data_IF_620625566054
#
_entry.id   IF_620625566054
#
_cell.length_a   1.000
_cell.length_b   1.000
_cell.length_c   1.000
_cell.angle_alpha   90.00
_cell.angle_beta   90.00
_cell.angle_gamma   90.00
#
_symmetry.space_group_name_H-M   'P 1'
#
loop_
_entity.id
_entity.type
_entity.pdbx_description
1 polymer ?
#
# COMPACT_ATOMS: atom_id res chain seq x y z
N UNK A 1 -5.94 20.93 -13.15
CA UNK A 1 -5.10 19.59 -13.85
C UNK A 1 -4.93 18.40 -12.81
N UNK A 2 -5.00 16.83 -13.12
CA UNK A 2 -4.97 16.10 -11.60
C UNK A 2 -3.26 16.21 -11.52
N UNK A 3 -2.91 16.54 -10.31
CA UNK A 3 -1.48 16.14 -9.62
C UNK A 3 -1.30 14.72 -8.77
N UNK A 4 -2.05 14.05 -8.50
CA UNK A 4 -2.21 13.00 -7.94
C UNK A 4 -3.19 12.14 -8.21
N UNK A 5 -2.72 11.00 -8.25
CA UNK A 5 -3.56 9.56 -8.51
C UNK A 5 -3.22 8.63 -7.35
N UNK A 6 -4.58 8.61 -6.32
CA UNK A 6 -4.23 7.58 -5.32
C UNK A 6 -4.92 6.26 -5.66
N UNK A 7 -4.38 5.48 -5.74
CA UNK A 7 -4.93 4.10 -6.17
C UNK A 7 -4.91 3.12 -5.04
N UNK A 8 -6.23 2.60 -4.74
CA UNK A 8 -6.61 1.63 -3.84
C UNK A 8 -7.02 0.31 -4.10
N UNK A 9 -6.00 -0.58 -4.45
CA UNK A 9 -6.66 -1.98 -4.19
C UNK A 9 -7.33 -2.58 -3.35
N UNK A 10 -8.69 -2.88 -3.75
CA UNK A 10 -9.85 -3.58 -2.89
C UNK A 10 -10.32 -4.79 -3.35
N UNK A 11 -10.60 -5.63 -2.48
CA UNK A 11 -11.20 -7.18 -2.83
C UNK A 11 -12.72 -7.35 -1.15
N UNK A 12 -13.89 -7.52 -1.74
CA UNK A 12 -14.23 -6.95 -0.40
C UNK A 12 -14.07 -6.60 0.44
N UNK A 13 -14.21 -5.21 0.73
CA UNK A 13 -13.73 -3.86 1.54
C UNK A 13 -14.95 -3.10 1.70
N UNK A 14 -16.23 -3.57 1.70
CA UNK A 14 -17.33 -2.54 2.16
C UNK A 14 -17.55 -2.26 3.16
N UNK A 15 -17.20 -2.77 4.62
CA UNK A 15 -17.36 -2.66 5.54
C UNK A 15 -15.74 -1.34 5.99
N UNK A 16 -14.96 -1.55 5.71
CA UNK A 16 -13.31 -0.70 5.76
C UNK A 16 -13.58 0.67 4.72
N UNK A 17 -13.59 0.19 3.79
CA UNK A 17 -13.16 1.16 2.45
C UNK A 17 -14.06 2.59 2.61
N UNK A 18 -14.73 2.74 3.65
CA UNK A 18 -15.60 3.91 3.97
C UNK A 18 -14.86 4.35 5.07
N UNK A 19 -14.12 3.86 5.53
CA UNK A 19 -13.34 4.54 6.38
C UNK A 19 -12.08 5.06 6.09
N UNK A 20 -11.25 4.24 5.28
CA UNK A 20 -10.49 5.24 4.41
C UNK A 20 -10.91 6.39 3.77
N UNK A 21 -11.80 6.40 2.88
CA UNK A 21 -12.43 7.47 1.97
C UNK A 21 -12.60 8.52 2.86
N UNK A 22 -12.98 8.45 4.02
CA UNK A 22 -13.16 9.63 5.12
C UNK A 22 -12.14 10.15 5.18
N UNK A 23 -10.97 9.18 5.66
CA UNK A 23 -9.76 9.93 5.92
C UNK A 23 -8.75 10.43 4.47
N UNK A 24 -9.18 10.09 3.33
CA UNK A 24 -8.93 10.51 2.11
C UNK A 24 -9.70 11.80 1.51
N UNK A 25 -11.00 12.20 1.75
CA UNK A 25 -11.95 13.21 1.66
C UNK A 25 -11.11 14.53 2.87
N UNK A 26 -10.38 14.14 3.98
CA UNK A 26 -10.30 14.91 4.75
C UNK A 26 -8.82 15.63 4.17
N UNK A 27 -8.13 14.35 3.63
CA UNK A 27 -6.60 14.75 2.96
C UNK A 27 -6.66 15.35 1.87
N UNK A 28 -7.64 15.68 1.18
CA UNK A 28 -7.83 16.10 -0.41
C UNK A 28 -8.53 17.41 0.36
N UNK A 29 -9.15 17.40 1.19
CA UNK A 29 -9.59 19.40 1.86
C UNK A 29 -8.57 20.06 2.41
N UNK A 30 -7.72 18.85 2.88
CA UNK A 30 -6.23 19.61 3.77
C UNK A 30 -5.38 20.20 2.44
N UNK A 31 -5.16 19.84 1.32
CA UNK A 31 -4.48 19.60 0.33
C UNK A 31 -3.88 21.14 -0.38
N UNK A 32 -3.09 21.52 -0.37
CA UNK A 32 -2.73 22.85 -1.05
C UNK A 32 -3.02 23.68 -2.35
N UNK A 33 -2.79 22.28 -3.26
CA UNK A 33 -3.78 22.61 -4.66
C UNK A 33 -5.02 22.46 -5.03
N UNK A 34 -5.88 22.27 -3.62
CA UNK A 34 -7.33 21.85 -4.01
C UNK A 34 -7.50 20.19 -3.84
N UNK A 35 -8.83 20.16 -3.46
CA UNK A 35 -9.82 18.49 -3.78
C UNK A 35 -9.48 18.23 -5.47
N UNK A 36 -9.61 18.44 -6.03
CA UNK A 36 -9.64 18.45 -7.27
C UNK A 36 -8.61 18.32 -8.54
N UNK A 37 -7.43 18.37 -7.80
CA UNK A 37 -6.09 17.93 -7.86
C UNK A 37 -5.70 16.51 -7.77
N UNK A 38 -6.50 16.12 -7.02
CA UNK A 38 -6.35 14.51 -6.73
C UNK A 38 -7.73 13.44 -7.02
N UNK A 39 -6.98 12.78 -7.72
CA UNK A 39 -8.06 11.95 -8.28
C UNK A 39 -8.24 10.46 -7.01
N UNK A 40 -9.57 9.69 -6.93
CA UNK A 40 -8.53 8.19 -5.89
C UNK A 40 -9.25 7.39 -6.81
N UNK A 41 -8.98 6.54 -7.06
CA UNK A 41 -8.93 5.23 -7.85
C UNK A 41 -9.09 3.70 -7.01
N UNK A 42 -10.09 3.16 -7.03
CA UNK A 42 -10.53 2.04 -6.40
C UNK A 42 -10.00 1.27 -7.71
N UNK A 43 -8.93 0.19 -7.56
CA UNK A 43 -8.97 -0.82 -8.25
C UNK A 43 -9.30 -2.26 -7.70
N UNK A 44 -10.69 -2.43 -8.15
CA UNK A 44 -11.92 -3.85 -7.39
C UNK A 44 -11.19 -4.77 -8.12
N UNK A 45 -10.48 -6.04 -7.35
CA UNK A 45 -10.39 -7.16 -7.57
C UNK A 45 -11.26 -8.23 -8.07
N UNK A 46 -12.50 -7.83 -8.42
CA UNK A 46 -13.80 -8.97 -8.52
C UNK A 46 -14.35 -9.01 -7.57
N UNK A 47 -14.86 -8.22 -6.49
CA UNK A 47 -15.33 -8.23 -5.04
C UNK A 47 -17.12 -8.93 -5.18
N UNK A 48 -17.39 -9.38 -4.41
CA UNK A 48 -18.69 -10.14 -4.52
C UNK A 48 -19.94 -9.29 -3.59
N UNK A 49 -19.09 -8.22 -3.15
CA UNK A 49 -20.06 -7.00 -2.24
C UNK A 49 -20.07 -6.10 -2.74
N UNK A 50 -20.67 -5.20 -2.17
CA UNK A 50 -20.64 -3.74 -2.67
C UNK A 50 -19.41 -2.86 -2.91
N UNK A 51 -18.66 -3.07 -3.08
CA UNK A 51 -17.31 -2.14 -2.70
C UNK A 51 -17.51 -1.35 -4.18
N UNK A 52 -17.29 -1.94 -5.39
CA UNK A 52 -17.17 -1.02 -6.47
C UNK A 52 -18.11 -0.38 -6.65
N UNK A 53 -19.47 -0.82 -6.34
CA UNK A 53 -20.60 0.14 -6.38
C UNK A 53 -20.38 1.73 -5.43
N UNK A 54 -19.85 1.11 -3.94
CA UNK A 54 -19.36 1.84 -2.73
C UNK A 54 -18.61 3.48 -3.36
N UNK A 55 -17.66 2.77 -4.02
CA UNK A 55 -16.75 3.35 -4.31
C UNK A 55 -17.13 4.50 -5.73
N UNK A 56 -17.67 3.75 -6.13
CA UNK A 56 -18.18 4.83 -7.55
C UNK A 56 -19.33 5.92 -7.04
N UNK A 57 -19.87 5.62 -5.62
CA UNK A 57 -20.86 6.33 -5.38
C UNK A 57 -20.32 7.16 -4.11
N UNK A 58 -18.89 7.06 -3.87
CA UNK A 58 -17.81 8.19 -3.50
C UNK A 58 -17.23 9.04 -4.69
N UNK A 59 -17.53 9.05 -5.66
CA UNK A 59 -16.45 9.47 -6.91
C UNK A 59 -15.62 9.09 -6.99
N UNK A 60 -15.07 8.11 -6.68
CA UNK A 60 -14.02 7.39 -7.21
C UNK A 60 -13.93 6.76 -8.72
N UNK A 61 -12.98 6.86 -9.61
CA UNK A 61 -12.55 6.19 -10.51
C UNK A 61 -13.10 4.55 -10.34
N UNK A 62 -12.90 3.17 -11.11
CA UNK A 62 -13.26 1.74 -10.50
C UNK A 62 -12.84 1.67 -11.64
N UNK A 63 -11.73 0.56 -11.40
CA UNK A 63 -11.10 -0.64 -12.54
C UNK A 63 -11.53 -2.12 -12.04
N UNK A 64 -12.03 -3.15 -13.24
CA UNK A 64 -12.27 -4.16 -12.01
C UNK A 64 -10.97 -5.17 -12.92
N UNK A 65 -10.79 -5.92 -12.04
CA UNK A 65 -9.14 -6.60 -11.94
C UNK A 65 -10.02 -8.22 -11.89
N UNK A 66 -9.66 -9.00 -13.10
CA UNK A 66 -9.88 -10.75 -13.03
C UNK A 66 -9.41 -10.90 -11.92
N UNK A 67 -7.68 -11.14 -12.25
CA UNK A 67 -6.75 -12.01 -11.37
C UNK A 67 -6.53 -11.62 -9.91
N UNK A 68 -6.29 -12.95 -9.14
CA UNK A 68 -6.48 -12.71 -7.71
C UNK A 68 -4.89 -12.19 -7.37
N UNK A 69 -4.01 -10.80 -8.01
CA UNK A 69 -2.93 -10.64 -7.76
C UNK A 69 -2.46 -8.97 -7.17
N UNK A 70 -2.67 -8.76 -6.35
CA UNK A 70 -2.75 -7.76 -5.77
C UNK A 70 -1.95 -6.67 -6.50
N UNK A 71 -0.90 -7.22 -7.10
CA UNK A 71 0.43 -6.35 -7.97
C UNK A 71 -0.46 -6.10 -9.78
N UNK A 72 -1.38 -6.78 -10.07
CA UNK A 72 -2.07 -6.73 -11.32
C UNK A 72 -3.09 -5.67 -10.83
N UNK A 73 -3.69 -6.02 -9.55
CA UNK A 73 -4.62 -4.53 -9.10
C UNK A 73 -3.87 -3.09 -9.01
N UNK A 74 -2.78 -3.45 -8.78
CA UNK A 74 -2.11 -1.82 -8.54
C UNK A 74 -1.95 -1.56 -9.68
N UNK A 75 -1.41 -2.44 -10.58
CA UNK A 75 -0.65 -1.93 -12.12
C UNK A 75 -1.75 -1.51 -12.50
N UNK A 76 -3.06 -1.95 -12.25
CA UNK A 76 -4.55 -1.28 -13.29
C UNK A 76 -5.07 -0.12 -12.60
N UNK A 77 -4.71 -0.11 -11.79
CA UNK A 77 -5.04 1.21 -11.05
C UNK A 77 -4.68 2.51 -11.26
N UNK A 78 -3.29 1.90 -11.60
CA UNK A 78 -1.61 2.75 -12.03
C UNK A 78 -1.74 3.15 -13.75
N UNK A 79 -2.39 2.40 -14.54
CA UNK A 79 -2.74 2.50 -15.80
C UNK A 79 -3.57 3.52 -16.04
N UNK A 80 -4.93 3.70 -15.15
CA UNK A 80 -6.02 4.34 -15.67
C UNK A 80 -5.38 5.91 -14.54
N UNK A 81 -4.27 5.80 -14.12
CA UNK A 81 -4.00 7.34 -12.86
C UNK A 81 -3.83 8.20 -14.47
N UNK A 82 -4.36 9.38 -14.38
CA UNK A 82 -4.02 10.41 -14.69
C UNK A 82 -2.98 11.55 -14.26
N UNK A 83 -2.51 11.15 -12.84
CA UNK A 83 -1.60 12.37 -11.78
C UNK A 83 -0.21 12.28 -12.01
N UNK A 84 0.33 13.29 -12.22
CA UNK A 84 1.86 13.10 -12.13
C UNK A 84 2.78 12.30 -10.89
N UNK A 85 1.74 12.45 -9.86
CA UNK A 85 2.66 11.42 -8.58
C UNK A 85 1.31 10.21 -8.02
N UNK A 86 1.76 9.23 -8.25
CA UNK A 86 1.39 7.38 -7.73
C UNK A 86 1.50 7.44 -6.42
N UNK A 87 0.00 7.37 -5.90
CA UNK A 87 0.33 6.79 -4.31
C UNK A 87 -0.41 5.66 -4.16
N UNK A 88 -0.01 4.79 -3.56
CA UNK A 88 -0.96 3.13 -3.64
C UNK A 88 -1.17 2.81 -1.87
N UNK A 89 -2.65 2.62 -1.18
CA UNK A 89 -2.23 2.63 -0.13
C UNK A 89 -3.88 1.33 0.24
N UNK A 90 -3.92 0.50 0.42
CA UNK A 90 -4.54 -0.35 1.05
C UNK A 90 -5.73 -0.20 1.46
N UNK A 91 -6.77 -0.49 1.31
CA UNK A 91 -8.63 -0.71 1.20
C UNK A 91 -8.84 -0.57 3.06
N UNK A 92 -7.90 -1.09 3.59
CA UNK A 92 -8.14 -1.21 5.48
C UNK A 92 -7.50 -0.29 5.94
N UNK A 93 -6.89 0.46 5.30
CA UNK A 93 -5.97 1.64 6.02
C UNK A 93 -6.75 2.69 6.41
N UNK A 94 -6.21 3.91 6.75
CA UNK A 94 -6.29 5.45 7.30
C UNK A 94 -5.21 6.19 6.60
N UNK A 95 -5.46 7.10 5.84
CA UNK A 95 -4.65 8.44 5.07
C UNK A 95 -4.41 9.47 6.76
N UNK A 96 -2.95 10.34 6.74
CA UNK A 96 -3.17 11.50 7.50
C UNK A 96 -3.94 12.49 6.80
N UNK A 97 -4.04 13.46 7.30
CA UNK A 97 -4.62 14.88 6.40
C UNK A 97 -3.41 15.49 5.66
N UNK A 98 -2.38 15.53 6.44
CA UNK A 98 -1.49 15.97 5.48
C UNK A 98 -0.28 15.07 4.44
N UNK A 99 -1.02 13.82 3.91
CA UNK A 99 -0.47 13.08 3.24
C UNK A 99 -0.09 13.68 2.00
N UNK A 100 -0.77 13.87 0.99
CA UNK A 100 -0.77 14.65 -0.46
C UNK A 100 0.59 15.82 -0.17
N UNK A 101 0.04 16.82 0.71
CA UNK A 101 0.79 17.90 1.33
C UNK A 101 2.82 17.48 1.16
N UNK A 102 2.80 16.23 2.20
CA UNK A 102 4.10 15.29 2.64
C UNK A 102 4.85 14.81 1.23
N UNK A 103 3.78 14.49 0.57
CA UNK A 103 4.13 13.62 -0.95
C UNK A 103 5.14 14.76 -1.98
N UNK A 104 4.26 15.93 -1.63
CA UNK A 104 4.67 16.99 -2.65
C UNK A 104 6.13 17.16 -2.09
N UNK A 105 6.17 17.68 -0.88
CA UNK A 105 7.45 18.07 -0.16
C UNK A 105 8.73 17.46 -0.23
N UNK A 106 8.19 16.04 -0.05
CA UNK A 106 9.06 15.13 -0.48
C UNK A 106 9.72 14.87 -2.01
N UNK A 107 8.80 15.12 -2.56
CA UNK A 107 9.33 14.67 -4.42
C UNK A 107 9.68 16.20 -5.19
N UNK A 108 9.56 17.41 -4.24
CA UNK A 108 10.05 18.46 -4.09
C UNK A 108 11.70 18.49 -4.22
N UNK A 109 11.79 18.00 -3.59
CA UNK A 109 13.56 17.61 -3.35
C UNK A 109 14.24 16.58 -4.71
N UNK A 110 15.18 17.24 -5.17
CA UNK A 110 16.27 16.31 -6.28
C UNK A 110 16.59 15.40 -6.20
N UNK A 111 16.42 14.87 -4.83
CA UNK A 111 17.24 13.74 -4.43
C UNK A 111 16.65 12.63 -3.76
N UNK A 112 15.03 12.22 -4.12
CA UNK A 112 14.23 11.91 -3.66
C UNK A 112 13.30 11.15 -5.06
N UNK A 113 13.31 9.98 -5.39
CA UNK A 113 13.06 9.09 -6.06
C UNK A 113 11.45 8.38 -6.21
N UNK A 114 11.31 8.33 -4.46
CA UNK A 114 9.75 7.74 -4.24
C UNK A 114 9.95 7.31 -2.12
N UNK A 115 9.04 6.64 -2.29
CA UNK A 115 9.20 7.03 -0.46
C UNK A 115 7.79 6.22 -0.66
N UNK A 116 7.68 6.12 1.33
CA UNK A 116 6.48 5.30 1.90
C UNK A 116 6.56 6.45 3.22
N UNK A 117 4.65 6.23 3.64
CA UNK A 117 4.56 7.08 4.99
C UNK A 117 4.77 6.24 6.17
N UNK A 118 4.88 5.30 6.25
CA UNK A 118 5.38 4.04 7.54
C UNK A 118 3.84 4.08 8.04
N UNK A 119 3.56 3.47 8.98
CA UNK A 119 2.20 2.57 9.49
C UNK A 119 2.52 2.88 10.83
N UNK A 120 0.86 3.39 11.25
CA UNK A 120 0.82 3.13 12.90
C UNK A 120 -0.32 2.54 13.27
N UNK A 121 0.39 1.75 14.20
CA UNK A 121 -0.65 0.57 14.61
C UNK A 121 -2.26 1.30 15.11
N UNK A 122 -3.59 0.97 15.29
CA UNK A 122 -4.54 1.42 15.94
C UNK A 122 -4.69 0.81 17.41
N UNK A 123 -3.84 -0.13 17.85
CA UNK A 123 -3.54 -0.38 19.16
C UNK A 123 -2.53 -1.12 19.44
N UNK A 124 -2.09 -1.46 20.53
CA UNK A 124 -0.76 -2.20 20.89
C UNK A 124 -1.14 -3.38 22.60
N UNK A 125 -0.71 -4.39 21.82
CA UNK A 125 -0.14 -5.66 22.99
C UNK A 125 1.17 -5.74 23.04
N UNK A 126 1.69 -6.40 24.09
CA UNK A 126 2.80 -7.11 24.04
C UNK A 126 3.38 -8.27 22.77
N UNK A 127 2.26 -8.79 22.63
CA UNK A 127 2.55 -9.78 21.02
C UNK A 127 2.67 -8.83 19.44
N UNK A 128 1.82 -7.78 19.87
CA UNK A 128 2.19 -6.55 18.74
C UNK A 128 3.45 -6.04 18.91
N UNK A 129 3.78 -5.58 19.62
CA UNK A 129 4.70 -4.45 20.20
C UNK A 129 5.93 -5.46 19.41
N UNK A 130 6.19 -6.85 20.17
CA UNK A 130 6.83 -7.92 19.59
C UNK A 130 7.63 -8.20 18.47
N UNK A 131 6.08 -8.58 18.07
CA UNK A 131 6.21 -8.22 16.52
C UNK A 131 6.91 -6.91 15.87
N UNK A 132 6.27 -5.89 16.12
CA UNK A 132 7.08 -4.86 15.61
C UNK A 132 8.60 -4.36 15.61
N UNK A 133 8.54 -4.35 17.09
CA UNK A 133 10.69 -4.37 17.51
C UNK A 133 11.30 -5.64 16.70
N UNK A 134 10.66 -6.67 16.21
CA UNK A 134 11.41 -7.64 15.33
C UNK A 134 11.30 -7.16 13.83
N UNK A 135 9.79 -6.29 13.67
CA UNK A 135 10.32 -5.89 12.11
C UNK A 135 11.03 -4.83 11.83
N UNK A 136 11.08 -3.77 13.02
CA UNK A 136 11.96 -2.03 12.62
C UNK A 136 13.10 -2.34 12.32
N UNK A 137 13.99 -3.27 12.42
CA UNK A 137 15.20 -3.06 12.32
C UNK A 137 15.37 -3.57 10.88
N UNK A 138 14.62 -4.34 9.85
CA UNK A 138 14.77 -4.81 8.77
C UNK A 138 14.17 -3.39 8.26
N UNK A 139 13.03 -2.33 8.45
CA UNK A 139 12.71 -0.75 7.81
C UNK A 139 13.87 -0.06 8.21
N UNK A 140 14.56 -0.15 9.18
CA UNK A 140 15.70 0.68 9.10
C UNK A 140 16.77 0.28 8.23
N UNK A 141 17.08 -1.08 8.43
CA UNK A 141 18.34 -1.49 7.87
C UNK A 141 18.05 -1.22 6.32
N UNK A 142 16.76 -1.40 5.46
CA UNK A 142 16.13 -1.57 4.53
C UNK A 142 16.20 -0.32 3.76
N UNK A 143 15.24 1.00 4.43
CA UNK A 143 14.88 1.95 4.35
C UNK A 143 13.30 1.51 3.71
N UNK A 144 13.07 0.47 3.57
CA UNK A 144 11.60 0.19 3.08
C UNK A 144 10.29 0.25 4.36
N UNK A 145 9.81 1.10 3.79
CA UNK A 145 8.43 1.08 4.66
C UNK A 145 7.10 0.99 3.93
N UNK A 146 6.46 0.64 4.87
CA UNK A 146 4.55 1.00 4.27
C UNK A 146 3.53 1.92 4.31
N UNK A 147 2.51 1.62 4.40
CA UNK A 147 1.52 2.59 4.59
C UNK A 147 1.41 3.02 2.98
N UNK A 148 1.19 4.57 2.89
CA UNK A 148 1.02 5.21 1.75
C UNK A 148 2.52 5.62 0.79
N UNK A 149 2.63 4.17 0.03
CA UNK A 149 3.44 4.05 -0.93
C UNK A 149 3.29 4.79 -1.75
N UNK A 150 4.25 5.99 -2.27
CA UNK A 150 4.23 6.79 -3.74
C UNK A 150 5.32 7.07 -4.39
N UNK A 151 5.70 7.45 -5.21
CA UNK A 151 6.47 7.71 -6.72
C UNK A 151 6.06 8.78 -7.66
N UNK A 152 6.69 9.06 -8.70
CA UNK A 152 6.30 9.70 -9.85
C UNK A 152 5.90 8.62 -10.51
N UNK A 153 4.62 9.48 -11.43
CA UNK A 153 4.29 8.27 -12.55
C UNK A 153 5.14 7.82 -13.42
N UNK A 154 6.43 8.63 -14.25
CA UNK A 154 7.74 8.50 -14.59
C UNK A 154 8.33 7.24 -14.22
N UNK A 155 8.48 7.51 -12.75
CA UNK A 155 9.48 6.95 -12.35
C UNK A 155 9.14 5.10 -12.19
N UNK A 156 7.61 5.07 -11.84
CA UNK A 156 6.64 4.14 -11.96
C UNK A 156 6.95 3.00 -12.86
N UNK A 157 6.22 3.71 -14.14
CA UNK A 157 7.08 3.06 -15.41
C UNK A 157 7.94 2.83 -15.73
N UNK A 158 9.30 3.69 -15.57
CA UNK A 158 10.84 3.00 -15.56
C UNK A 158 11.15 1.71 -14.90
N UNK A 159 10.55 1.83 -13.95
CA UNK A 159 10.72 0.52 -13.28
C UNK A 159 9.71 -0.95 -13.31
N UNK A 160 8.95 -0.42 -14.87
CA UNK A 160 7.68 -1.51 -14.97
C UNK A 160 6.82 -1.64 -14.27
N UNK A 161 6.59 -0.82 -13.08
CA UNK A 161 5.32 -0.95 -11.93
C UNK A 161 5.58 -2.35 -11.11
N UNK A 162 4.65 -2.82 -10.59
CA UNK A 162 4.49 -4.04 -9.83
C UNK A 162 4.82 -5.29 -10.39
N UNK A 163 5.69 -5.92 -9.89
CA UNK A 163 5.92 -7.78 -10.70
C UNK A 163 5.14 -8.53 -10.20
N UNK A 164 3.90 -8.86 -11.31
CA UNK A 164 2.77 -9.58 -10.40
C UNK A 164 2.97 -10.69 -10.79
N UNK A 165 4.54 -11.63 -10.81
CA UNK A 165 4.82 -12.77 -10.44
C UNK A 165 5.17 -13.21 -9.65
N UNK A 166 5.02 -11.97 -7.96
CA UNK A 166 4.82 -11.67 -7.04
C UNK A 166 3.11 -11.73 -6.58
N UNK A 167 3.60 -12.95 -5.70
CA UNK A 167 2.37 -13.36 -4.79
C UNK A 167 2.52 -12.61 -3.41
N UNK A 168 4.22 -12.29 -3.11
CA UNK A 168 4.23 -11.78 -1.74
C UNK A 168 5.13 -10.97 -1.60
N UNK A 169 4.69 -9.43 -0.76
CA UNK A 169 6.13 -8.72 -0.17
C UNK A 169 6.16 -8.00 -1.90
N UNK A 170 5.28 -7.27 -2.91
CA UNK A 170 4.99 -6.95 -4.02
C UNK A 170 5.56 -5.35 -3.94
N UNK A 171 5.27 -4.85 -2.46
CA UNK A 171 5.57 -3.51 -2.24
C UNK A 171 7.31 -3.28 -1.73
N UNK A 172 7.69 -4.16 -1.44
CA UNK A 172 9.05 -4.72 -0.99
C UNK A 172 9.99 -4.73 -2.23
N UNK A 173 9.47 -5.31 -3.02
CA UNK A 173 10.22 -5.64 -4.37
C UNK A 173 9.92 -4.48 -5.51
N UNK A 174 8.88 -3.69 -5.38
CA UNK A 174 9.12 -2.38 -6.08
C UNK A 174 9.73 -0.95 -5.73
N UNK A 175 9.31 -1.11 -3.95
CA UNK A 175 10.30 -0.09 -3.60
C UNK A 175 12.11 -0.39 -3.98
N UNK A 176 12.55 -1.74 -3.71
CA UNK A 176 13.77 -2.02 -4.00
C UNK A 176 13.99 -1.86 -5.65
N UNK A 177 13.14 -1.65 -6.69
CA UNK A 177 13.36 -1.34 -8.08
C UNK A 177 13.49 -0.01 -8.39
N UNK A 178 12.79 0.70 -7.21
CA UNK A 178 12.33 2.33 -6.91
C UNK A 178 14.11 2.69 -6.51
N UNK A 179 14.46 2.18 -5.76
CA UNK A 179 15.83 2.27 -4.94
C UNK A 179 17.00 2.18 -6.08
N UNK A 180 16.95 0.47 -6.61
CA UNK A 180 17.65 1.00 -7.95
C UNK A 180 18.22 1.74 -8.85
N UNK A 181 16.29 2.29 -9.29
CA UNK A 181 16.41 3.37 -10.29
C UNK A 181 16.97 4.83 -9.82
N UNK A 182 16.83 4.82 -8.64
CA UNK A 182 17.34 6.30 -8.00
C UNK A 182 19.02 6.05 -7.52
N UNK A 183 19.36 5.12 -7.54
CA UNK A 183 20.48 4.77 -7.24
C UNK A 183 21.47 5.39 -8.17
N UNK A 184 20.77 5.02 -9.66
CA UNK A 184 21.60 5.33 -10.87
C UNK A 184 21.51 7.22 -11.18
N UNK A 185 20.83 7.27 -10.65
CA UNK A 185 20.18 9.10 -11.04
C UNK A 185 20.36 9.80 -9.66
N UNK A 186 21.70 8.94 -8.60
CA UNK A 186 21.89 10.08 -7.52
C UNK A 186 20.99 10.27 -6.05
N UNK A 187 19.00 9.69 -6.94
CA UNK A 187 18.38 10.07 -5.83
C UNK A 187 18.29 8.63 -4.82
N UNK A 188 17.72 8.73 -3.42
CA UNK A 188 17.28 7.78 -3.01
C UNK A 188 15.84 7.81 -2.70
N UNK A 189 15.26 6.67 -1.67
CA UNK A 189 13.56 6.51 -1.50
C UNK A 189 13.74 7.43 0.37
N UNK A 190 12.37 8.08 0.34
CA UNK A 190 12.26 8.74 1.45
C UNK A 190 11.40 8.09 2.44
N UNK A 191 11.14 8.17 4.02
CA UNK A 191 9.86 7.82 4.84
C UNK A 191 9.58 8.63 5.49
N UNK A 192 8.58 8.83 5.31
CA UNK A 192 7.38 10.55 6.17
C UNK A 192 6.51 9.86 7.12
N UNK A 193 7.78 10.14 8.25
CA UNK A 193 7.25 9.36 9.51
C UNK A 193 6.37 10.43 10.30
N UNK A 194 6.17 11.69 9.93
CA UNK A 194 5.30 12.59 10.28
C UNK A 194 3.93 12.16 10.37
N UNK A 195 3.69 11.84 8.82
CA UNK A 195 2.07 11.79 8.24
C UNK A 195 2.05 10.16 8.21
N UNK A 196 1.98 9.00 8.77
CA UNK A 196 1.91 7.97 9.33
C UNK A 196 0.47 7.35 8.69
N UNK A 197 0.57 6.43 7.57
CA UNK A 197 -1.28 5.64 7.53
C UNK A 197 -1.37 4.93 8.39
N UNK A 198 -2.27 4.94 9.02
CA UNK A 198 -2.99 4.01 10.27
C UNK A 198 -3.24 2.63 9.70
N UNK A 199 -2.79 1.35 10.04
CA UNK A 199 -2.89 0.21 9.51
C UNK A 199 -3.68 -0.59 10.62
N UNK A 200 -4.94 -1.18 9.86
CA UNK A 200 -5.79 -2.16 10.64
C UNK A 200 -5.43 -3.13 11.04
N UNK A 201 -5.98 -3.41 12.03
CA UNK A 201 -5.56 -4.45 12.62
C UNK A 201 -6.51 -6.30 12.93
N UNK A 202 -7.79 -5.96 11.86
CA UNK A 202 -7.93 -6.92 11.13
C UNK A 202 -7.14 -8.41 11.13
N UNK A 203 -6.42 -8.37 10.93
CA UNK A 203 -5.42 -9.74 11.10
C UNK A 203 -4.96 -10.06 12.60
N UNK A 204 -4.50 -9.27 13.08
CA UNK A 204 -4.40 -9.45 14.70
C UNK A 204 -6.11 -9.66 15.15
N UNK A 205 -6.80 -9.01 14.84
CA UNK A 205 -8.59 -9.61 15.76
C UNK A 205 -8.56 -11.10 15.67
N UNK A 206 -8.50 -11.09 14.18
CA UNK A 206 -8.83 -12.56 13.47
C UNK A 206 -7.94 -13.52 13.99
N UNK A 207 -6.87 -13.27 13.59
CA UNK A 207 -5.72 -14.57 14.27
C UNK A 207 -5.09 -14.63 15.69
N UNK A 208 -4.89 -13.62 15.92
CA UNK A 208 -4.79 -13.08 17.43
C UNK A 208 -3.20 -12.29 17.60
N UNK A 209 -2.64 -11.87 18.51
CA UNK A 209 -1.69 -11.36 18.56
C UNK A 209 -0.27 -11.68 18.25
N UNK A 210 -0.32 -12.78 18.78
CA UNK A 210 0.97 -13.69 18.56
C UNK A 210 1.02 -14.81 17.09
N UNK A 211 0.05 -14.20 16.25
CA UNK A 211 -0.27 -15.01 15.19
C UNK A 211 1.61 -15.31 13.97
N UNK A 212 1.67 -14.07 14.27
CA UNK A 212 3.52 -13.61 13.59
C UNK A 212 4.18 -14.57 13.90
N UNK A 213 4.35 -15.31 15.34
CA UNK A 213 5.02 -16.11 15.73
C UNK A 213 4.84 -17.64 15.76
N UNK A 214 3.60 -17.39 15.88
CA UNK A 214 2.81 -19.25 15.86
C UNK A 214 2.51 -19.60 14.28
N UNK A 215 2.22 -18.80 13.52
CA UNK A 215 1.98 -19.33 12.22
C UNK A 215 3.03 -18.73 11.30
N UNK A 216 3.32 -17.28 11.29
CA UNK A 216 3.46 -16.77 10.23
C UNK A 216 5.24 -17.24 10.00
N UNK A 217 6.09 -17.15 11.20
CA UNK A 217 7.50 -17.25 11.24
C UNK A 217 7.69 -18.85 11.14
N UNK A 218 6.80 -19.51 11.64
CA UNK A 218 7.28 -21.40 11.74
C UNK A 218 6.85 -21.63 10.32
N UNK A 219 6.20 -20.88 9.56
CA UNK A 219 5.63 -21.13 7.91
C UNK A 219 6.68 -20.48 7.29
N UNK A 220 7.30 -19.41 7.57
CA UNK A 220 8.75 -18.76 6.08
C UNK A 220 9.89 -19.65 6.23
N UNK A 221 9.99 -20.41 7.58
CA UNK A 221 10.94 -21.09 7.08
C UNK A 221 11.22 -22.29 6.24
N UNK A 222 10.03 -23.15 5.77
CA UNK A 222 9.99 -23.98 4.67
C UNK A 222 9.28 -23.21 3.23
N UNK A 223 9.09 -21.77 3.45
CA UNK A 223 8.97 -20.89 2.32
C UNK A 223 10.32 -20.43 2.12
N UNK A 224 10.91 -20.50 2.72
CA UNK A 224 12.40 -19.84 2.16
C UNK A 224 13.11 -20.91 1.30
N UNK A 225 13.16 -22.36 1.72
CA UNK A 225 13.09 -23.48 1.09
C UNK A 225 13.03 -24.03 0.12
N UNK A 226 11.75 -23.69 -0.15
CA UNK A 226 10.92 -24.16 -1.22
C UNK A 226 9.99 -23.17 -1.93
N UNK A 227 9.90 -23.00 -3.50
CA UNK A 227 9.11 -21.65 -4.21
C UNK A 227 7.36 -22.35 -3.81
N UNK A 228 7.40 -23.61 -3.47
CA UNK A 228 5.75 -24.21 -3.35
C UNK A 228 5.50 -23.68 -2.28
N UNK A 229 6.35 -23.62 -1.23
CA UNK A 229 5.46 -23.49 -0.22
C UNK A 229 5.42 -22.09 0.38
N UNK A 230 6.34 -21.27 -0.26
CA UNK A 230 5.81 -19.82 -0.28
C UNK A 230 4.37 -19.58 -0.95
N UNK A 231 4.59 -19.77 -2.46
CA UNK A 231 3.01 -19.87 -2.97
C UNK A 231 1.26 -20.07 -2.12
N UNK A 232 2.00 -21.73 -1.64
CA UNK A 232 0.66 -22.39 -0.42
C UNK A 232 0.79 -21.07 1.32
N UNK A 233 1.61 -20.57 1.72
CA UNK A 233 1.65 -19.39 2.83
C UNK A 233 1.38 -18.57 2.30
N UNK A 234 0.99 -17.94 1.02
CA UNK A 234 0.59 -16.71 0.92
C UNK A 234 -1.02 -17.08 0.31
N UNK A 235 -1.41 -18.03 0.05
CA UNK A 235 -3.00 -18.45 -0.57
C UNK A 235 -3.74 -18.44 1.28
N UNK A 236 -2.92 -18.64 1.77
CA UNK A 236 -3.22 -19.46 2.95
C UNK A 236 -3.61 -18.35 3.76
N UNK A 237 -2.64 -17.14 4.05
CA UNK A 237 -2.72 -16.24 4.63
C UNK A 237 -3.38 -14.93 4.38
N UNK A 238 -3.14 -14.90 2.40
CA UNK A 238 -3.65 -13.43 2.26
C UNK A 238 -4.76 -13.74 0.87
N UNK A 239 -5.14 -14.85 0.50
CA UNK A 239 -6.01 -14.93 -0.16
C UNK A 239 -7.25 -16.58 -0.19
N UNK A 240 -7.01 -16.99 1.29
CA UNK A 240 -8.44 -17.89 1.37
C UNK A 240 -8.91 -17.54 2.74
N UNK A 241 -9.15 -15.77 2.77
CA UNK A 241 -10.29 -15.10 3.73
C UNK A 241 -11.72 -15.42 3.09
N UNK A 242 -12.86 -15.83 3.40
CA UNK A 242 -14.13 -15.43 3.18
C UNK A 242 -14.19 -14.10 3.94
N UNK A 243 -13.59 -12.96 2.95
CA UNK A 243 -14.11 -11.73 3.57
C UNK A 243 -15.32 -11.26 3.21
#
# INVERSE_FOLDING_TARGET
>A
MIHHSLVIPAYNETLLLPRLLDTVDAARAAYRHGADAIEVIVADNGSADATATLATARGCGVVSVEPRCIAAVRNAGAAMACGEILSFVDADSRVHPETFNAIDDALARPDVVGGATGVRLERWSLGIALTYLAIIPVVLLTGMDTGVVFCRRSDFHAVGGYDERRELAEDVVFLWALRRLGRQCGKRLTRLTHVKAIASMRKFDRHGDWHYFTKIIPGALPALLRPSARTELARRYWYTDDR
#
